data_IF_804470168699
#
_entry.id   IF_804470168699
#
_cell.length_a   1.000
_cell.length_b   1.000
_cell.length_c   1.000
_cell.angle_alpha   90.00
_cell.angle_beta   90.00
_cell.angle_gamma   90.00
#
_symmetry.space_group_name_H-M   'P 1'
#
loop_
_entity.id
_entity.type
_entity.pdbx_description
1 polymer ?
#
# COMPACT_ATOMS: atom_id res chain seq x y z
N UNK A 1 -10.45 10.28 3.35
CA UNK A 1 -11.12 10.46 4.35
C UNK A 1 -11.82 9.27 4.97
N UNK A 2 -12.44 8.53 4.04
CA UNK A 2 -13.78 6.72 4.45
C UNK A 2 -12.08 6.19 5.18
N UNK A 3 -10.90 5.93 5.18
CA UNK A 3 -9.92 5.27 6.28
C UNK A 3 -9.64 6.12 7.47
N UNK A 4 -9.42 7.55 7.32
CA UNK A 4 -9.29 7.98 8.38
C UNK A 4 -10.33 7.71 9.29
N UNK A 5 -11.48 7.86 9.26
CA UNK A 5 -12.29 7.56 9.49
C UNK A 5 -12.66 6.79 10.60
N UNK A 6 -12.65 5.33 9.16
CA UNK A 6 -12.11 3.82 10.37
C UNK A 6 -11.37 3.24 11.00
N UNK A 7 -10.57 4.24 10.80
CA UNK A 7 -9.45 4.16 11.74
C UNK A 7 -9.47 4.77 12.97
N UNK A 8 -10.45 6.10 13.12
CA UNK A 8 -11.14 6.62 14.17
C UNK A 8 -11.95 5.27 14.68
N UNK A 9 -12.80 5.37 14.24
CA UNK A 9 -13.69 4.61 14.80
C UNK A 9 -13.07 3.16 15.63
N UNK A 10 -11.95 2.62 15.14
CA UNK A 10 -11.66 1.31 15.46
C UNK A 10 -11.00 1.71 16.65
N UNK A 11 -10.31 2.75 17.03
CA UNK A 11 -9.36 3.27 17.99
C UNK A 11 -10.39 3.76 19.08
N UNK A 12 -11.67 4.01 18.95
CA UNK A 12 -12.62 4.43 19.82
C UNK A 12 -13.28 2.59 20.22
N UNK A 13 -13.50 2.17 19.43
CA UNK A 13 -13.90 0.58 20.00
C UNK A 13 -12.77 0.22 21.15
N UNK A 14 -11.45 0.35 21.09
CA UNK A 14 -10.59 -0.32 21.85
C UNK A 14 -10.32 0.11 23.16
N UNK A 15 -11.24 1.26 23.35
CA UNK A 15 -10.93 2.02 24.55
C UNK A 15 -12.69 2.35 24.58
N UNK A 16 -13.44 1.68 26.57
CA UNK A 16 -14.36 1.96 26.86
C UNK A 16 -14.79 3.40 26.99
N UNK A 17 -14.69 4.38 26.36
CA UNK A 17 -14.60 5.24 26.74
C UNK A 17 -16.08 6.57 26.77
N UNK A 18 -17.13 6.79 27.26
CA UNK A 18 -17.76 7.79 26.23
C UNK A 18 -17.78 8.80 25.27
N UNK A 19 -17.13 9.41 25.41
CA UNK A 19 -15.90 10.50 24.66
C UNK A 19 -16.24 10.17 23.25
N UNK A 20 -15.31 8.68 23.13
CA UNK A 20 -14.65 7.85 22.03
C UNK A 20 -16.49 7.40 21.14
N UNK A 21 -17.15 6.82 22.28
CA UNK A 21 -18.63 6.14 21.70
C UNK A 21 -19.38 7.70 21.10
N UNK A 22 -19.10 8.73 21.37
CA UNK A 22 -19.55 10.20 20.52
C UNK A 22 -18.91 10.46 19.45
N UNK A 23 -17.73 10.40 19.60
CA UNK A 23 -16.75 10.26 18.52
C UNK A 23 -17.45 9.71 17.07
N UNK A 24 -17.60 8.24 17.38
CA UNK A 24 -17.86 7.11 16.50
C UNK A 24 -19.43 7.42 15.97
N UNK A 25 -19.87 7.94 16.81
CA UNK A 25 -21.81 8.11 16.19
C UNK A 25 -21.45 9.28 15.37
N UNK A 26 -20.90 10.46 15.81
CA UNK A 26 -20.74 11.44 14.43
C UNK A 26 -19.68 11.12 13.48
N UNK A 27 -18.72 10.84 13.75
CA UNK A 27 -18.21 9.91 12.32
C UNK A 27 -19.16 9.10 11.30
N UNK A 28 -19.73 8.43 11.77
CA UNK A 28 -21.14 7.00 11.13
C UNK A 28 -22.07 8.34 10.56
N UNK A 29 -22.26 8.93 11.36
CA UNK A 29 -23.63 10.11 11.18
C UNK A 29 -22.70 11.21 9.75
N UNK A 30 -21.51 11.55 9.89
CA UNK A 30 -20.70 12.23 8.91
C UNK A 30 -20.66 11.48 7.77
N UNK A 31 -20.45 10.34 7.98
CA UNK A 31 -20.31 9.24 6.52
C UNK A 31 -21.41 8.76 5.89
N UNK A 32 -22.90 8.65 6.45
CA UNK A 32 -23.78 8.77 5.80
C UNK A 32 -24.44 9.96 5.12
N UNK A 33 -24.12 11.15 5.61
CA UNK A 33 -24.37 12.25 5.19
C UNK A 33 -23.25 12.41 3.72
N UNK A 34 -22.27 12.48 3.61
CA UNK A 34 -21.08 12.23 2.42
C UNK A 34 -22.04 11.04 1.55
N UNK A 35 -22.13 10.19 2.11
CA UNK A 35 -22.99 8.98 0.82
C UNK A 35 -23.46 9.53 0.45
N UNK A 36 -24.93 10.41 1.09
CA UNK A 36 -25.80 10.54 0.54
C UNK A 36 -25.60 12.01 -0.47
N UNK A 37 -24.64 12.44 -0.12
CA UNK A 37 -24.47 13.80 -0.60
C UNK A 37 -23.93 13.55 -1.81
N UNK A 38 -22.85 12.51 -1.73
CA UNK A 38 -22.46 11.84 -3.35
C UNK A 38 -23.54 11.30 -4.46
N UNK A 39 -24.31 10.52 -3.63
CA UNK A 39 -25.30 10.10 -4.29
C UNK A 39 -26.66 11.25 -5.47
N UNK A 40 -26.49 12.77 -4.59
CA UNK A 40 -26.67 13.45 -4.94
C UNK A 40 -26.71 14.48 -6.01
N UNK A 41 -24.56 14.38 -6.44
CA UNK A 41 -24.42 14.89 -7.51
C UNK A 41 -23.16 16.22 -6.60
N UNK A 42 -23.28 16.00 -5.43
CA UNK A 42 -22.31 17.22 -4.57
C UNK A 42 -21.17 17.25 -4.96
N UNK A 43 -20.52 15.90 -5.08
CA UNK A 43 -19.15 15.36 -5.46
C UNK A 43 -18.50 16.19 -6.32
N UNK A 44 -19.21 16.75 -7.68
CA UNK A 44 -18.86 17.00 -8.74
C UNK A 44 -18.45 18.74 -8.21
N UNK A 45 -20.06 19.05 -7.50
CA UNK A 45 -19.82 20.26 -7.08
C UNK A 45 -18.45 20.23 -6.03
N UNK A 46 -18.34 19.94 -5.34
CA UNK A 46 -17.39 19.84 -4.22
C UNK A 46 -15.98 19.95 -4.75
N UNK A 47 -15.81 19.24 -6.19
CA UNK A 47 -14.57 19.76 -6.77
C UNK A 47 -14.38 20.39 -7.56
N UNK A 48 -15.38 20.99 -8.07
CA UNK A 48 -15.63 22.47 -8.65
C UNK A 48 -14.83 23.80 -7.48
N UNK A 49 -15.51 23.52 -6.62
CA UNK A 49 -15.28 24.58 -5.39
C UNK A 49 -13.86 24.62 -4.88
N UNK A 50 -13.10 23.35 -4.34
CA UNK A 50 -12.05 22.71 -4.36
C UNK A 50 -11.01 23.34 -5.51
N UNK A 51 -11.64 23.07 -6.64
CA UNK A 51 -10.39 23.92 -7.67
C UNK A 51 -10.56 25.57 -7.12
N UNK A 52 -11.66 26.09 -7.25
CA UNK A 52 -11.54 27.47 -6.95
C UNK A 52 -11.05 28.29 -5.88
N UNK A 53 -11.12 27.15 -4.95
CA UNK A 53 -10.70 27.84 -3.75
C UNK A 53 -9.29 27.52 -3.79
N UNK A 54 -8.45 26.25 -4.47
CA UNK A 54 -6.72 26.44 -5.01
C UNK A 54 -6.72 27.46 -5.67
N UNK A 55 -7.57 28.32 -6.93
CA UNK A 55 -6.82 28.98 -7.60
C UNK A 55 -6.42 30.37 -7.18
N UNK A 56 -7.54 30.17 -6.32
CA UNK A 56 -7.12 32.00 -5.49
C UNK A 56 -6.39 31.49 -4.25
N UNK A 57 -5.43 30.72 -3.45
CA UNK A 57 -4.64 30.10 -2.79
C UNK A 57 -3.26 30.66 -2.82
N UNK A 58 -2.58 31.45 -1.85
CA UNK A 58 -1.44 32.45 -2.19
C UNK A 58 -0.52 31.61 -2.49
N UNK A 59 -0.30 29.83 -1.96
CA UNK A 59 0.72 29.28 -2.61
C UNK A 59 0.18 28.91 -4.45
N UNK A 60 -0.27 29.42 -4.90
CA UNK A 60 -0.46 29.23 -6.71
C UNK A 60 0.78 30.81 -6.90
N UNK A 61 0.99 31.53 -6.49
CA UNK A 61 1.96 32.45 -6.50
C UNK A 61 3.44 32.24 -6.75
N UNK A 62 3.46 31.20 -5.56
CA UNK A 62 5.12 30.58 -5.41
C UNK A 62 5.25 29.45 -6.65
N UNK A 63 4.37 28.59 -6.60
CA UNK A 63 4.43 27.72 -7.89
C UNK A 63 4.43 28.02 -8.98
N UNK A 64 3.56 29.40 -9.17
CA UNK A 64 4.55 30.34 -10.68
C UNK A 64 5.07 30.80 -10.91
N UNK A 65 6.13 31.37 -9.75
CA UNK A 65 7.50 32.14 -9.29
C UNK A 65 8.22 30.83 -9.44
N UNK A 66 7.63 29.89 -9.23
CA UNK A 66 9.07 28.48 -9.40
C UNK A 66 8.97 27.98 -10.32
N UNK A 67 7.85 27.18 -11.62
CA UNK A 67 7.85 26.63 -12.67
C UNK A 67 8.56 27.89 -13.66
N UNK A 68 7.86 28.88 -13.49
CA UNK A 68 9.05 30.52 -14.22
C UNK A 68 10.53 30.61 -14.35
N UNK A 69 11.08 29.71 -12.87
CA UNK A 69 12.18 30.33 -12.79
C UNK A 69 13.02 28.53 -13.17
N UNK A 70 12.06 27.36 -12.99
CA UNK A 70 12.62 26.05 -13.83
C UNK A 70 12.67 26.29 -15.46
N UNK A 71 11.75 27.23 -15.93
CA UNK A 71 11.60 27.06 -17.07
C UNK A 71 10.96 26.18 -18.26
N UNK A 72 9.71 25.38 -16.44
CA UNK A 72 8.85 24.47 -17.09
C UNK A 72 8.38 24.07 -18.95
N UNK A 73 8.58 23.29 -18.66
CA UNK A 73 7.74 22.88 -20.27
C UNK A 73 6.51 22.06 -20.07
N UNK A 74 6.46 20.64 -18.83
CA UNK A 74 5.40 19.75 -18.60
C UNK A 74 6.09 19.74 -17.16
N UNK A 75 4.55 19.54 -16.20
CA UNK A 75 5.16 19.06 -14.82
C UNK A 75 3.97 17.90 -14.95
N UNK A 76 4.63 16.83 -14.52
CA UNK A 76 3.92 15.68 -14.03
C UNK A 76 4.02 15.31 -12.47
N UNK A 77 2.75 15.12 -12.33
CA UNK A 77 2.20 14.55 -10.91
C UNK A 77 2.97 13.16 -10.55
N UNK A 78 3.05 12.64 -9.61
CA UNK A 78 3.35 11.03 -9.98
C UNK A 78 2.26 10.83 -8.41
N UNK A 79 2.17 11.48 -7.51
CA UNK A 79 1.28 11.35 -6.08
C UNK A 79 0.29 13.07 -5.94
N UNK A 80 -0.65 12.27 -5.95
CA UNK A 80 -2.34 13.54 -6.13
C UNK A 80 -2.86 13.17 -4.45
N UNK A 81 -2.12 12.77 -3.39
CA UNK A 81 -2.20 12.33 -2.07
C UNK A 81 -2.71 14.12 -1.00
N UNK A 82 -1.80 15.29 -1.63
CA UNK A 82 -1.94 16.37 -1.02
C UNK A 82 -2.37 17.17 -1.68
N UNK A 83 -2.91 18.81 -0.92
CA UNK A 83 -3.32 19.88 -1.57
C UNK A 83 -1.98 20.68 -2.56
N UNK A 84 -0.66 20.06 -1.88
CA UNK A 84 0.43 20.75 -2.73
C UNK A 84 0.57 20.21 -4.11
N UNK A 85 0.78 18.95 -4.41
CA UNK A 85 0.57 18.53 -5.47
C UNK A 85 -0.28 19.20 -6.37
N UNK A 86 -1.86 19.09 -6.21
CA UNK A 86 -3.07 19.60 -6.97
C UNK A 86 -2.39 21.13 -6.92
N UNK A 87 -2.18 22.10 -6.16
CA UNK A 87 -1.64 23.14 -6.35
C UNK A 87 -0.71 23.69 -7.54
N UNK A 88 0.49 22.76 -7.70
CA UNK A 88 1.34 22.95 -8.34
C UNK A 88 1.05 22.56 -9.72
N UNK A 89 -0.38 21.11 -9.92
CA UNK A 89 -0.59 21.26 -10.83
C UNK A 89 -1.51 21.79 -11.81
N UNK A 90 -2.54 22.66 -10.92
CA UNK A 90 -3.12 23.97 -10.95
C UNK A 90 -2.55 25.62 -11.92
N UNK A 91 -1.49 25.47 -11.28
CA UNK A 91 -0.43 26.50 -11.25
C UNK A 91 0.23 26.52 -12.70
N UNK A 92 0.68 24.99 -13.14
CA UNK A 92 0.90 24.48 -14.42
C UNK A 92 -0.04 25.25 -15.50
N UNK A 93 -1.54 24.85 -15.18
CA UNK A 93 -2.60 24.60 -16.21
C UNK A 93 -2.48 25.93 -16.20
N UNK A 94 -2.50 26.91 -15.19
CA UNK A 94 -3.10 27.97 -15.65
C UNK A 94 -2.06 29.12 -16.28
N UNK A 95 -0.89 28.42 -16.08
CA UNK A 95 0.41 28.98 -17.02
C UNK A 95 0.41 28.68 -18.16
N UNK A 96 0.02 27.62 -18.69
CA UNK A 96 -0.80 26.80 -20.24
C UNK A 96 0.25 25.64 -20.70
N UNK A 97 0.76 25.51 -19.42
CA UNK A 97 2.21 23.68 -19.56
C UNK A 97 1.58 22.71 -19.26
N UNK A 98 2.34 22.10 -19.95
CA UNK A 98 1.79 20.80 -20.25
C UNK A 98 1.30 20.05 -19.12
N UNK A 99 0.47 19.05 -18.58
CA UNK A 99 0.36 18.46 -17.63
C UNK A 99 0.16 17.06 -17.49
N UNK A 100 1.00 15.91 -16.60
CA UNK A 100 0.69 14.70 -16.58
C UNK A 100 0.20 14.24 -15.21
N UNK A 101 -0.92 13.23 -15.51
CA UNK A 101 -0.70 12.61 -14.16
C UNK A 101 -0.76 10.94 -14.09
N UNK A 102 0.68 10.69 -13.14
CA UNK A 102 0.54 9.23 -13.35
C UNK A 102 0.08 8.72 -11.59
N UNK A 103 -1.13 7.84 -11.91
CA UNK A 103 -1.14 7.62 -10.85
C UNK A 103 -0.18 5.85 -10.28
N UNK A 104 0.33 6.68 -8.94
CA UNK A 104 1.56 5.92 -8.82
C UNK A 104 1.29 4.22 -8.29
N UNK A 105 0.17 4.24 -7.27
CA UNK A 105 -0.30 2.70 -6.88
C UNK A 105 -1.81 2.28 -6.97
N UNK A 106 -1.97 1.07 -7.58
CA UNK A 106 -3.30 0.91 -7.80
C UNK A 106 -4.49 0.98 -6.82
N UNK A 107 -4.23 1.54 -5.82
CA UNK A 107 -4.97 1.60 -4.70
C UNK A 107 -5.81 3.38 -4.51
N UNK A 108 -4.81 4.24 -5.31
CA UNK A 108 -4.89 5.74 -5.07
C UNK A 108 -5.91 5.98 -5.41
N UNK A 109 -6.51 5.40 -6.84
CA UNK A 109 -8.07 6.09 -6.89
C UNK A 109 -8.65 5.96 -6.08
N UNK A 110 -9.32 4.58 -5.55
CA UNK A 110 -10.28 4.37 -4.80
C UNK A 110 -9.88 4.38 -3.56
N UNK A 111 -8.66 5.11 -2.69
CA UNK A 111 -8.50 5.16 -0.98
C UNK A 111 -7.99 6.11 -0.89
N UNK A 112 -6.90 6.93 -1.98
CA UNK A 112 -6.14 8.44 -1.64
C UNK A 112 -6.72 9.68 -2.31
N UNK A 113 -6.61 9.39 -3.60
CA UNK A 113 -7.12 10.42 -4.04
C UNK A 113 -8.35 10.70 -3.87
N UNK A 114 -8.46 12.63 -3.25
CA UNK A 114 -10.55 12.88 -3.17
C UNK A 114 -10.48 13.89 -4.54
N UNK A 115 -9.67 14.27 -5.47
CA UNK A 115 -9.95 15.14 -6.29
C UNK A 115 -8.79 15.04 -7.01
N UNK A 116 -9.24 14.41 -8.55
CA UNK A 116 -8.06 14.52 -9.85
C UNK A 116 -8.26 16.03 -10.44
N UNK A 117 -6.66 16.47 -10.47
CA UNK A 117 -6.89 17.71 -11.76
C UNK A 117 -7.28 17.12 -12.72
N UNK A 118 -7.89 17.99 -13.56
CA UNK A 118 -7.65 18.55 -15.11
C UNK A 118 -6.05 18.73 -15.88
N UNK A 119 -5.81 17.85 -16.92
CA UNK A 119 -4.26 17.41 -17.20
C UNK A 119 -4.77 17.07 -18.59
N UNK A 120 -3.60 17.32 -19.18
CA UNK A 120 -3.59 16.90 -20.43
C UNK A 120 -3.58 15.18 -20.88
N UNK A 121 -2.85 14.74 -20.14
CA UNK A 121 -2.38 13.14 -19.92
C UNK A 121 -2.55 12.69 -18.22
N UNK A 122 -3.36 11.05 -18.49
CA UNK A 122 -3.10 10.31 -17.22
C UNK A 122 -2.51 8.82 -17.57
N UNK A 123 -1.81 8.76 -16.98
CA UNK A 123 -0.83 7.30 -17.03
C UNK A 123 -1.47 6.32 -15.65
N UNK A 124 -1.83 5.09 -16.20
CA UNK A 124 -2.34 4.26 -15.40
C UNK A 124 -1.89 2.93 -15.33
N UNK A 125 -1.90 1.79 -14.48
CA UNK A 125 -1.21 0.34 -14.34
C UNK A 125 -2.19 -0.06 -14.94
N UNK A 126 -3.04 -0.37 -15.70
CA UNK A 126 -3.88 -1.51 -15.79
C UNK A 126 -5.15 -1.04 -16.50
N UNK A 127 -5.68 -1.88 -17.09
CA UNK A 127 -7.49 -1.67 -17.65
C UNK A 127 -8.53 -1.52 -16.73
N UNK A 128 -8.58 -2.33 -15.13
CA UNK A 128 -9.15 -2.38 -14.81
C UNK A 128 -9.16 -0.73 -13.77
N UNK A 129 -7.87 -0.31 -13.96
CA UNK A 129 -7.22 0.61 -13.18
C UNK A 129 -8.07 1.99 -14.18
N UNK A 130 -7.77 1.92 -15.53
CA UNK A 130 -8.54 3.00 -16.13
C UNK A 130 -10.17 2.42 -16.09
N UNK A 131 -10.61 1.62 -16.12
CA UNK A 131 -12.36 1.26 -16.12
C UNK A 131 -12.89 2.37 -14.45
N UNK A 132 -12.01 2.03 -13.70
CA UNK A 132 -12.74 2.23 -12.75
C UNK A 132 -12.25 3.84 -12.74
N UNK A 133 -10.91 4.71 -13.37
CA UNK A 133 -10.75 5.74 -12.99
C UNK A 133 -12.43 7.01 -14.16
N UNK A 134 -12.33 6.11 -15.45
CA UNK A 134 -13.34 6.47 -15.87
C UNK A 134 -15.01 6.77 -15.09
N UNK A 135 -15.52 5.52 -14.42
CA UNK A 135 -16.37 5.20 -13.64
C UNK A 135 -15.97 6.91 -12.41
N UNK A 136 -15.43 7.12 -11.96
CA UNK A 136 -14.90 8.06 -10.53
C UNK A 136 -15.08 9.33 -11.45
N UNK A 137 -14.59 9.39 -12.87
CA UNK A 137 -14.27 10.76 -13.46
C UNK A 137 -14.56 11.29 -14.72
N UNK A 138 -15.84 10.60 -14.90
CA UNK A 138 -16.83 10.61 -16.29
C UNK A 138 -16.55 11.67 -17.24
N UNK A 139 -16.28 12.73 -16.84
CA UNK A 139 -15.90 13.95 -17.63
C UNK A 139 -14.54 14.05 -17.86
N UNK A 140 -13.80 13.11 -17.59
CA UNK A 140 -12.34 13.09 -17.92
C UNK A 140 -12.49 12.33 -20.04
N UNK A 141 -11.76 12.91 -20.85
CA UNK A 141 -12.18 12.40 -21.84
C UNK A 141 -10.64 11.16 -21.98
N UNK A 142 -11.57 10.15 -22.74
CA UNK A 142 -11.27 8.70 -22.73
C UNK A 142 -9.83 8.67 -23.74
N UNK A 143 -9.32 9.54 -24.68
CA UNK A 143 -8.18 10.05 -25.16
C UNK A 143 -7.21 10.57 -24.39
N UNK A 144 -7.28 11.15 -23.25
CA UNK A 144 -6.43 11.05 -22.15
C UNK A 144 -5.82 10.49 -21.40
N UNK A 145 -6.18 9.13 -21.55
CA UNK A 145 -6.33 8.20 -20.17
C UNK A 145 -5.43 6.86 -20.78
N UNK A 146 -4.15 7.14 -20.41
CA UNK A 146 -3.33 5.99 -21.09
C UNK A 146 -3.10 4.79 -19.79
N UNK A 147 -3.19 3.52 -20.62
CA UNK A 147 -2.68 2.54 -19.41
C UNK A 147 -0.83 1.88 -20.17
N UNK A 148 -0.24 2.10 -19.51
CA UNK A 148 1.14 1.96 -19.81
C UNK A 148 1.86 0.93 -19.05
N UNK A 149 1.61 0.86 -17.96
CA UNK A 149 1.71 -0.39 -17.10
C UNK A 149 2.83 0.70 -15.42
N UNK A 150 3.05 0.36 -14.67
CA UNK A 150 3.86 1.68 -13.76
C UNK A 150 5.51 1.21 -13.92
N UNK A 151 6.39 2.28 -13.62
CA UNK A 151 7.96 2.26 -13.99
C UNK A 151 8.33 1.54 -12.71
N UNK A 152 7.92 1.36 -11.69
CA UNK A 152 8.02 0.78 -10.66
C UNK A 152 8.68 -0.52 -10.30
N UNK A 153 8.37 -1.57 -11.09
CA UNK A 153 8.54 -2.63 -11.42
C UNK A 153 9.16 -2.84 -12.76
N UNK A 154 10.09 -2.16 -13.39
CA UNK A 154 11.11 -2.18 -13.89
C UNK A 154 12.34 -2.44 -13.66
N UNK A 155 12.68 -2.17 -12.18
CA UNK A 155 13.80 -2.83 -11.54
C UNK A 155 13.73 -4.60 -11.15
N UNK A 156 12.60 -5.11 -11.54
CA UNK A 156 12.91 -6.50 -11.46
C UNK A 156 12.90 -7.12 -12.49
N UNK A 157 13.40 -6.29 -13.91
CA UNK A 157 13.89 -6.89 -14.86
C UNK A 157 15.18 -6.47 -14.83
N UNK A 158 16.02 -5.65 -14.05
CA UNK A 158 17.39 -5.33 -13.85
C UNK A 158 18.38 -6.10 -13.41
N UNK A 159 19.37 -7.10 -14.30
CA UNK A 159 20.14 -7.93 -13.64
C UNK A 159 20.88 -7.47 -12.87
N UNK A 160 21.16 -5.84 -12.87
CA UNK A 160 22.66 -5.18 -12.10
C UNK A 160 21.91 -5.35 -10.73
N UNK A 161 21.15 -5.02 -9.98
CA UNK A 161 20.46 -5.41 -8.71
C UNK A 161 20.51 -6.54 -8.24
N UNK A 162 20.81 -7.54 -9.15
CA UNK A 162 20.44 -8.96 -7.65
C UNK A 162 21.50 -9.69 -7.32
N UNK A 163 21.46 -9.65 -6.01
CA UNK A 163 21.72 -10.28 -5.08
C UNK A 163 21.98 -12.06 -5.63
N UNK A 164 23.00 -12.71 -5.18
CA UNK A 164 23.16 -13.78 -5.34
C UNK A 164 22.26 -14.45 -4.64
N UNK A 165 21.74 -16.13 -4.70
CA UNK A 165 20.96 -16.72 -3.84
C UNK A 165 22.11 -17.36 -2.77
N UNK A 166 22.55 -17.58 -2.51
CA UNK A 166 23.87 -17.71 -1.56
C UNK A 166 24.38 -16.72 -0.68
N UNK A 167 24.43 -15.42 -1.28
CA UNK A 167 24.57 -14.38 -0.96
C UNK A 167 23.11 -13.80 0.42
N UNK A 168 22.11 -13.85 -0.32
CA UNK A 168 20.66 -13.73 -0.08
C UNK A 168 20.54 -14.54 1.13
N UNK A 169 20.75 -15.75 0.99
CA UNK A 169 20.73 -17.10 2.31
C UNK A 169 21.53 -16.88 3.24
N UNK A 170 22.68 -16.26 3.47
CA UNK A 170 23.76 -16.35 4.23
C UNK A 170 23.05 -14.87 5.15
N UNK A 171 22.76 -13.85 4.18
CA UNK A 171 22.21 -12.59 4.62
C UNK A 171 21.21 -12.77 5.97
N UNK A 172 19.91 -13.43 5.95
CA UNK A 172 19.15 -13.95 6.49
C UNK A 172 19.13 -15.06 7.43
N UNK A 173 20.36 -15.87 7.25
CA UNK A 173 20.57 -17.11 8.10
C UNK A 173 19.78 -18.23 7.84
N UNK A 174 19.40 -18.25 6.64
CA UNK A 174 18.39 -19.64 6.41
C UNK A 174 19.28 -20.09 5.38
N UNK A 175 18.51 -21.80 4.63
CA UNK A 175 19.78 -22.47 3.74
C UNK A 175 19.54 -22.61 2.31
N UNK A 176 20.08 -22.03 1.73
CA UNK A 176 19.81 -21.91 0.60
C UNK A 176 19.04 -23.24 -0.76
N UNK A 177 19.29 -24.43 0.38
CA UNK A 177 18.70 -25.60 -0.29
C UNK A 177 17.79 -25.97 -0.22
N UNK A 178 16.69 -24.97 0.59
CA UNK A 178 15.50 -25.56 1.36
C UNK A 178 14.55 -24.34 0.50
N UNK A 179 12.93 -25.26 0.42
CA UNK A 179 12.10 -24.31 0.11
C UNK A 179 12.28 -22.93 0.93
N UNK A 180 11.52 -21.74 0.69
CA UNK A 180 11.42 -20.71 1.23
C UNK A 180 10.07 -20.07 0.91
N UNK A 181 9.22 -19.98 2.34
CA UNK A 181 8.18 -19.13 2.30
C UNK A 181 8.05 -17.95 2.63
N UNK A 182 7.94 -16.65 2.27
CA UNK A 182 7.95 -15.41 2.68
C UNK A 182 6.53 -14.88 2.88
N UNK A 183 6.44 -14.57 4.32
CA UNK A 183 5.13 -13.57 4.93
C UNK A 183 5.58 -12.23 4.56
N UNK A 184 4.84 -11.62 3.83
CA UNK A 184 5.09 -9.94 3.94
C UNK A 184 4.26 -9.14 4.84
N UNK A 185 4.84 -8.53 5.69
CA UNK A 185 3.65 -7.48 6.63
C UNK A 185 3.29 -6.45 6.46
N UNK A 186 1.63 -5.95 6.29
CA UNK A 186 1.52 -4.78 6.05
C UNK A 186 2.02 -3.87 6.38
N UNK A 187 1.63 -2.88 6.42
CA UNK A 187 2.15 -1.18 7.25
C UNK A 187 1.50 -1.20 8.73
N UNK A 188 2.37 -1.05 9.73
CA UNK A 188 2.19 -0.90 11.27
C UNK A 188 0.77 -0.38 11.20
N UNK A 189 -0.09 -1.02 12.32
CA UNK A 189 -1.57 -0.29 12.58
C UNK A 189 -2.96 -0.43 11.56
N UNK A 190 -2.43 -1.02 10.78
CA UNK A 190 -3.41 -1.85 9.82
C UNK A 190 -4.14 -2.76 10.14
N UNK A 191 -2.93 -3.72 10.36
CA UNK A 191 -3.64 -5.20 10.69
C UNK A 191 -2.57 -5.79 12.28
N UNK A 192 -2.46 -4.99 12.97
CA UNK A 192 -1.93 -5.47 14.29
C UNK A 192 -2.02 -6.90 15.04
N UNK A 193 -3.10 -7.54 14.62
CA UNK A 193 -3.11 -9.04 14.61
C UNK A 193 -2.05 -9.65 14.12
N UNK A 194 -1.23 -9.37 13.14
CA UNK A 194 -0.62 -9.87 11.66
C UNK A 194 0.40 -10.75 12.67
N UNK A 195 0.95 -10.63 13.58
CA UNK A 195 2.24 -11.11 14.76
C UNK A 195 1.29 -12.36 14.98
N UNK A 196 0.56 -12.82 15.29
CA UNK A 196 -0.68 -13.96 15.58
C UNK A 196 -0.42 -15.01 14.41
N UNK A 197 -0.67 -14.36 13.18
CA UNK A 197 -0.28 -14.84 11.85
C UNK A 197 1.18 -15.35 11.69
N UNK A 198 1.72 -14.82 11.59
CA UNK A 198 3.33 -14.65 11.73
C UNK A 198 4.10 -15.99 12.59
N UNK A 199 3.75 -15.70 13.91
CA UNK A 199 3.57 -16.71 14.81
C UNK A 199 3.11 -18.00 14.33
N UNK A 200 1.97 -17.84 14.19
CA UNK A 200 1.39 -19.49 13.78
C UNK A 200 2.38 -20.47 12.95
N UNK A 201 2.79 -19.64 11.90
CA UNK A 201 3.32 -20.23 10.31
C UNK A 201 4.63 -20.70 10.56
N UNK A 202 5.47 -19.63 11.72
CA UNK A 202 6.80 -20.01 12.57
C UNK A 202 6.49 -21.12 13.43
N UNK A 203 5.41 -21.34 13.98
CA UNK A 203 5.11 -22.51 14.57
C UNK A 203 5.24 -23.67 14.13
N UNK A 204 4.47 -23.77 12.99
CA UNK A 204 4.34 -24.51 12.06
C UNK A 204 5.34 -25.18 10.99
N UNK A 205 6.18 -24.24 10.86
CA UNK A 205 8.07 -24.87 10.25
C UNK A 205 8.25 -25.67 11.66
N UNK A 206 8.45 -24.94 12.95
CA UNK A 206 9.17 -26.17 14.00
C UNK A 206 8.78 -27.16 14.09
N UNK A 207 7.20 -27.05 13.73
CA UNK A 207 6.15 -28.58 13.87
C UNK A 207 6.70 -29.48 12.88
N UNK A 208 7.64 -28.81 11.42
CA UNK A 208 7.30 -29.78 10.81
C UNK A 208 6.34 -29.80 9.97
N UNK A 209 5.33 -28.81 9.28
CA UNK A 209 3.90 -28.96 9.11
C UNK A 209 4.61 -28.85 7.58
N UNK A 210 5.10 -28.03 7.23
CA UNK A 210 5.30 -27.58 5.68
C UNK A 210 6.34 -28.80 4.78
N UNK A 211 5.56 -29.46 3.60
CA UNK A 211 6.61 -30.40 2.79
C UNK A 211 7.84 -29.65 2.51
N UNK A 212 8.39 -30.89 2.35
CA UNK A 212 10.23 -30.17 2.02
C UNK A 212 10.99 -29.42 3.32
N UNK A 213 10.50 -29.60 4.41
CA UNK A 213 10.97 -29.02 5.19
C UNK A 213 11.34 -27.27 5.01
N UNK A 214 10.05 -26.85 4.58
CA UNK A 214 10.15 -25.80 4.48
C UNK A 214 10.88 -24.67 4.99
N UNK A 215 11.27 -22.87 5.25
CA UNK A 215 11.63 -22.33 6.15
C UNK A 215 11.06 -21.02 6.01
N UNK A 216 10.68 -20.03 6.78
CA UNK A 216 10.17 -19.29 6.93
C UNK A 216 10.76 -17.50 6.73
N UNK A 217 10.90 -16.95 5.65
CA UNK A 217 11.14 -15.54 5.96
C UNK A 217 9.97 -14.64 6.48
N UNK A 218 10.04 -13.84 7.29
CA UNK A 218 9.09 -12.98 7.80
C UNK A 218 9.61 -11.33 7.59
N UNK A 219 9.07 -11.10 6.30
CA UNK A 219 9.75 -9.58 6.20
C UNK A 219 8.64 -8.49 6.48
N UNK A 220 9.12 -7.45 7.37
CA UNK A 220 8.48 -6.01 7.68
C UNK A 220 8.38 -5.59 6.49
N UNK A 221 7.28 -4.79 6.92
CA UNK A 221 6.86 -3.14 5.81
C UNK A 221 7.97 -1.93 6.02
N UNK A 222 8.58 -1.64 4.83
CA UNK A 222 9.17 -0.78 5.15
C UNK A 222 9.40 0.60 6.52
N UNK A 223 8.18 0.64 6.69
CA UNK A 223 7.81 1.20 8.16
C UNK A 223 8.08 0.62 9.55
N UNK A 224 8.38 -0.61 9.15
CA UNK A 224 9.14 -1.55 10.15
C UNK A 224 10.58 -1.22 10.54
N UNK A 225 11.29 -0.87 9.39
CA UNK A 225 12.58 -0.85 9.54
C UNK A 225 13.10 -0.13 10.84
N UNK A 226 14.21 -0.64 11.19
CA UNK A 226 14.91 -0.06 12.48
C UNK A 226 14.11 0.42 13.48
N UNK A 227 12.71 -0.07 13.57
CA UNK A 227 11.66 0.16 15.07
C UNK A 227 12.35 -1.43 15.96
N UNK A 228 11.17 -1.32 16.76
CA UNK A 228 10.74 -2.19 17.74
C UNK A 228 9.78 -2.77 17.82
N UNK A 229 9.21 -2.61 16.25
CA UNK A 229 7.64 -3.37 15.94
C UNK A 229 7.94 -4.99 16.01
N UNK A 230 7.44 -5.51 16.91
CA UNK A 230 7.69 -7.05 16.58
C UNK A 230 7.21 -7.50 15.36
N UNK A 231 7.76 -8.32 14.41
CA UNK A 231 6.77 -9.44 13.97
C UNK A 231 6.74 -10.14 14.23
N UNK A 232 7.73 -11.01 15.21
CA UNK A 232 7.47 -12.73 15.79
C UNK A 232 7.96 -12.16 17.23
N UNK A 233 6.77 -13.03 17.91
CA UNK A 233 7.51 -13.29 19.52
C UNK A 233 7.87 -14.07 19.46
N UNK A 234 7.99 -15.29 18.81
CA UNK A 234 9.62 -16.31 19.30
C UNK A 234 10.51 -16.80 17.84
N UNK A 235 11.45 -16.66 17.50
CA UNK A 235 11.89 -16.99 16.31
C UNK A 235 12.43 -18.48 16.74
N UNK A 236 12.12 -19.37 15.92
CA UNK A 236 12.55 -20.82 15.93
C UNK A 236 13.42 -20.77 14.75
N UNK A 237 14.20 -22.83 14.52
CA UNK A 237 15.23 -22.82 13.89
C UNK A 237 14.90 -22.77 12.43
N UNK A 238 14.64 -22.57 10.89
CA UNK A 238 14.35 -22.47 9.55
C UNK A 238 13.14 -21.32 9.85
N UNK A 239 13.52 -19.92 10.89
CA UNK A 239 12.62 -18.90 10.71
C UNK A 239 13.57 -17.66 10.59
N UNK A 240 13.48 -16.76 9.71
CA UNK A 240 14.07 -15.37 9.92
C UNK A 240 13.11 -14.43 9.56
N UNK A 241 14.00 -12.90 10.51
CA UNK A 241 12.83 -12.19 10.30
C UNK A 241 13.68 -11.26 9.52
N UNK A 242 13.16 -9.90 8.53
CA UNK A 242 14.29 -8.93 8.02
C UNK A 242 13.02 -7.85 7.74
N UNK A 243 13.54 -6.72 7.96
CA UNK A 243 15.14 -6.18 8.71
C UNK A 243 14.90 -6.64 10.46
N UNK A 244 16.11 -7.08 10.94
CA UNK A 244 16.43 -7.40 12.08
C UNK A 244 15.48 -5.82 12.88
N UNK A 245 14.75 -6.56 14.37
CA UNK A 245 14.39 -5.43 14.72
C UNK A 245 15.47 -4.49 15.72
N UNK A 246 15.83 -3.04 15.43
CA UNK A 246 15.97 -2.53 16.74
C UNK A 246 15.36 -1.45 17.54
N UNK A 247 16.23 -0.76 18.88
CA UNK A 247 15.86 -0.24 19.99
C UNK A 247 15.19 0.91 19.57
N UNK A 248 14.87 1.60 18.70
CA UNK A 248 13.95 2.78 17.86
C UNK A 248 13.03 2.70 18.14
N UNK A 249 12.27 3.79 18.73
CA UNK A 249 10.98 4.05 18.76
C UNK A 249 10.13 4.42 18.05
N UNK A 250 8.86 3.62 17.66
CA UNK A 250 8.48 3.42 16.19
C UNK A 250 7.44 4.97 16.17
N UNK A 251 8.34 5.54 14.64
CA UNK A 251 7.64 6.99 14.37
C UNK A 251 8.32 7.87 15.32
N UNK A 252 9.51 7.78 16.10
CA UNK A 252 10.15 8.28 16.21
C UNK A 252 11.12 9.58 14.85
N UNK A 253 11.78 10.88 15.53
CA UNK A 253 12.03 11.20 14.21
C UNK A 253 13.24 10.70 13.34
N UNK A 254 14.12 10.17 14.52
CA UNK A 254 15.49 8.92 14.51
C UNK A 254 14.57 7.79 13.33
N UNK A 255 13.85 6.92 13.54
CA UNK A 255 12.95 6.06 12.98
C UNK A 255 12.55 6.11 11.86
N UNK A 256 12.01 7.52 11.49
CA UNK A 256 11.54 7.78 10.01
C UNK A 256 12.57 8.18 9.39
N UNK A 257 13.56 8.73 10.15
CA UNK A 257 15.06 9.07 9.17
C UNK A 257 15.74 8.05 8.33
N UNK A 258 15.65 6.99 9.88
CA UNK A 258 16.09 5.79 9.16
C UNK A 258 15.33 5.04 8.14
N UNK A 259 13.80 5.40 8.31
CA UNK A 259 13.05 4.27 7.14
C UNK A 259 13.52 4.71 5.98
N UNK A 260 13.59 6.14 5.60
CA UNK A 260 14.07 6.33 4.26
C UNK A 260 15.59 6.22 3.87
N UNK A 261 16.58 6.09 4.51
CA UNK A 261 17.79 5.55 4.43
C UNK A 261 17.59 4.05 4.02
N UNK A 262 16.62 2.64 4.66
CA UNK A 262 16.93 1.41 4.50
C UNK A 262 15.93 1.16 3.23
N UNK A 263 14.60 1.99 3.25
CA UNK A 263 14.12 1.91 1.59
C UNK A 263 15.12 1.99 0.67
N UNK A 264 15.87 2.84 0.81
CA UNK A 264 16.90 3.29 -0.72
C UNK A 264 17.92 2.27 -0.84
N UNK A 265 18.65 1.43 0.51
CA UNK A 265 19.33 0.68 0.76
C UNK A 265 18.87 -0.76 0.16
N UNK A 266 17.80 -1.23 0.90
CA UNK A 266 16.92 -2.21 0.88
C UNK A 266 16.92 -2.82 -0.35
N UNK A 267 16.50 -2.40 -1.60
CA UNK A 267 16.25 -2.33 -3.06
C UNK A 267 16.65 -3.95 -3.43
N UNK A 268 18.28 -4.48 -3.01
CA UNK A 268 18.88 -5.74 -3.33
C UNK A 268 18.30 -6.94 -2.59
N UNK A 269 17.73 -6.48 -1.68
CA UNK A 269 17.10 -7.08 -0.61
C UNK A 269 15.56 -7.45 -0.68
N UNK A 270 15.18 -6.60 -1.79
CA UNK A 270 13.58 -6.56 -1.54
C UNK A 270 13.39 -7.44 -2.90
N UNK A 271 14.64 -7.16 -4.17
CA UNK A 271 14.49 -8.40 -5.32
C UNK A 271 14.67 -9.44 -5.29
N UNK A 272 15.73 -9.82 -4.25
CA UNK A 272 16.56 -11.24 -3.51
C UNK A 272 15.10 -11.94 -3.22
N UNK A 273 14.67 -11.23 -2.00
CA UNK A 273 13.48 -11.94 -0.99
C UNK A 273 12.48 -12.32 -2.61
N UNK A 274 11.76 -11.72 -3.80
CA UNK A 274 10.84 -11.68 -4.63
C UNK A 274 11.70 -12.79 -5.34
N UNK A 275 12.89 -13.12 -5.72
CA UNK A 275 13.37 -13.82 -6.73
C UNK A 275 13.68 -15.28 -6.23
N UNK A 276 14.02 -15.19 -5.11
CA UNK A 276 14.04 -16.80 -4.13
C UNK A 276 13.20 -17.27 -3.49
N UNK A 277 11.77 -16.33 -3.19
CA UNK A 277 11.35 -17.19 -2.59
C UNK A 277 10.05 -18.20 -3.15
N UNK A 278 9.62 -19.71 -2.86
CA UNK A 278 9.07 -19.92 -3.53
C UNK A 278 7.49 -20.16 -3.27
N UNK A 279 6.91 -19.80 -2.34
CA UNK A 279 5.92 -19.01 -2.30
C UNK A 279 5.60 -17.33 -1.00
N UNK A 280 4.90 -16.52 -1.49
CA UNK A 280 4.41 -15.69 -1.14
C UNK A 280 3.07 -15.69 -0.04
N UNK A 281 3.18 -15.38 1.49
CA UNK A 281 1.85 -14.95 2.06
C UNK A 281 1.96 -14.14 2.73
N UNK A 282 0.63 -13.09 2.33
CA UNK A 282 0.42 -11.90 2.39
C UNK A 282 -1.02 -11.73 2.79
N UNK A 283 -1.21 -10.55 3.85
CA UNK A 283 -2.64 -10.25 4.17
C UNK A 283 -3.08 -9.62 2.88
N UNK A 284 -2.74 -8.30 2.09
CA UNK A 284 -3.10 -7.32 0.99
C UNK A 284 -1.41 -6.28 1.33
N UNK A 285 -1.40 -6.21 -0.09
CA UNK A 285 0.13 -5.34 0.02
C UNK A 285 -0.14 -5.67 -1.75
N UNK A 286 1.17 -4.19 -2.16
CA UNK A 286 2.07 -4.41 -3.36
C UNK A 286 2.24 -5.74 -3.87
N UNK A 287 3.07 -6.05 -2.91
CA UNK A 287 3.93 -7.08 -2.90
C UNK A 287 3.15 -8.83 -3.92
N UNK A 288 2.11 -8.35 -3.47
CA UNK A 288 1.48 -9.70 -4.94
C UNK A 288 1.37 -9.31 -5.77
N UNK A 289 1.28 -8.08 -6.54
CA UNK A 289 1.54 -8.05 -7.75
C UNK A 289 3.08 -8.38 -8.15
N UNK A 290 3.89 -7.65 -6.86
CA UNK A 290 5.55 -7.92 -7.72
C UNK A 290 5.77 -9.54 -7.70
N UNK A 291 5.03 -10.39 -6.88
CA UNK A 291 5.08 -12.25 -6.61
C UNK A 291 4.77 -12.47 -8.21
N UNK A 292 3.28 -11.99 -8.52
CA UNK A 292 2.95 -12.01 -9.91
C UNK A 292 3.99 -11.73 -11.24
N UNK A 293 4.46 -11.03 -11.04
CA UNK A 293 5.62 -10.36 -11.79
C UNK A 293 6.50 -11.26 -12.13
N UNK A 294 6.87 -12.17 -11.53
CA UNK A 294 7.97 -12.97 -11.27
C UNK A 294 7.34 -14.57 -11.30
N UNK A 295 6.04 -14.69 -11.43
CA UNK A 295 5.71 -15.73 -11.27
C UNK A 295 5.42 -16.37 -10.26
N UNK A 296 5.42 -16.11 -9.08
CA UNK A 296 6.00 -16.71 -7.57
C UNK A 296 4.04 -16.88 -7.26
N UNK A 297 3.86 -17.81 -6.63
CA UNK A 297 2.73 -18.21 -6.19
C UNK A 297 2.36 -17.59 -4.72
N UNK A 298 1.39 -16.94 -4.83
CA UNK A 298 0.70 -16.23 -3.71
C UNK A 298 -0.28 -16.74 -2.83
N UNK A 299 -0.28 -16.94 -1.69
CA UNK A 299 -1.11 -17.49 -0.55
C UNK A 299 -1.83 -16.05 0.17
N UNK A 300 -2.67 -15.77 -0.11
CA UNK A 300 -3.62 -14.50 1.11
C UNK A 300 -4.52 -15.26 1.52
N UNK A 301 -4.46 -14.53 3.26
CA UNK A 301 -4.77 -14.53 3.98
C UNK A 301 -6.26 -13.84 4.56
N UNK A 302 -7.44 -14.97 4.27
CA UNK A 302 -8.56 -14.28 4.50
C UNK A 302 -8.89 -15.23 5.45
N UNK A 303 -8.61 -15.10 6.82
CA UNK A 303 -8.73 -15.36 8.31
C UNK A 303 -8.10 -14.51 9.00
N UNK A 304 -8.24 -14.77 10.42
CA UNK A 304 -7.92 -13.60 11.85
C UNK A 304 -7.66 -14.61 12.72
N UNK A 305 -6.67 -14.84 13.77
CA UNK A 305 -6.61 -15.27 14.84
C UNK A 305 -6.19 -14.11 16.31
N UNK A 306 -7.28 -14.17 16.95
CA UNK A 306 -8.22 -14.60 17.01
C UNK A 306 -9.29 -14.77 15.88
N UNK A 307 -10.27 -16.14 16.30
CA UNK A 307 -11.32 -16.06 14.51
C UNK A 307 -12.42 -14.53 14.70
N UNK A 308 -11.98 -14.30 16.15
CA UNK A 308 -13.40 -13.30 16.37
C UNK A 308 -12.59 -12.00 16.66
N UNK A 309 -12.18 -11.98 15.82
CA UNK A 309 -11.20 -10.30 15.26
C UNK A 309 -12.21 -9.28 14.94
N UNK A 310 -12.54 -7.64 15.37
CA UNK A 310 -13.86 -7.20 14.97
C UNK A 310 -13.46 -6.96 13.58
N UNK A 311 -14.43 -6.54 12.74
CA UNK A 311 -14.21 -6.40 11.47
C UNK A 311 -13.26 -5.49 10.99
N UNK A 312 -13.36 -4.38 12.15
CA UNK A 312 -12.67 -2.99 11.67
C UNK A 312 -10.87 -3.29 11.60
N UNK A 313 -10.56 -4.57 12.16
CA UNK A 313 -9.04 -5.44 12.69
C UNK A 313 -8.47 -6.68 11.99
N UNK A 314 -9.90 -6.98 11.00
CA UNK A 314 -9.80 -8.53 10.39
C UNK A 314 -9.35 -8.02 8.81
N UNK A 315 -8.17 -8.67 8.90
CA UNK A 315 -7.91 -9.11 7.45
C UNK A 315 -8.52 -9.04 6.28
N UNK A 316 -9.73 -9.76 6.78
CA UNK A 316 -11.12 -10.30 5.60
C UNK A 316 -11.67 -9.06 5.00
N UNK A 317 -11.05 -8.15 5.66
CA UNK A 317 -12.21 -6.67 5.34
C UNK A 317 -10.65 -5.45 3.46
N UNK A 318 -9.68 -6.19 4.10
CA UNK A 318 -8.73 -6.09 2.37
C UNK A 318 -9.63 -6.33 1.13
N UNK A 319 -10.02 -7.92 1.09
CA UNK A 319 -10.37 -8.11 0.18
C UNK A 319 -12.04 -7.54 -0.23
N UNK A 320 -12.64 -6.65 0.86
CA UNK A 320 -13.50 -6.17 0.38
C UNK A 320 -13.32 -4.67 -0.30
N UNK A 321 -12.52 -4.41 -0.90
CA UNK A 321 -11.94 -3.17 -1.22
C UNK A 321 -11.70 -3.04 -2.90
N UNK A 322 -12.25 -2.54 -3.34
CA UNK A 322 -12.49 -2.56 -5.03
C UNK A 322 -11.19 -2.49 -5.99
N UNK A 323 -10.03 -2.08 -5.02
CA UNK A 323 -8.86 -2.37 -6.00
C UNK A 323 -8.34 -4.02 -5.51
N UNK A 324 -8.73 -4.69 -4.99
CA UNK A 324 -8.44 -6.06 -4.70
C UNK A 324 -9.88 -6.84 -5.82
N UNK A 325 -10.17 -6.38 -6.21
CA UNK A 325 -11.36 -7.04 -6.76
C UNK A 325 -10.85 -8.05 -8.36
N UNK A 326 -10.05 -6.86 -8.97
CA UNK A 326 -9.68 -7.28 -10.14
C UNK A 326 -8.67 -8.47 -9.92
N UNK A 327 -7.70 -7.91 -8.67
CA UNK A 327 -6.64 -9.22 -8.63
C UNK A 327 -7.15 -10.40 -8.28
N UNK A 328 -8.47 -10.52 -7.40
CA UNK A 328 -9.30 -11.87 -7.24
C UNK A 328 -9.65 -12.40 -8.14
N UNK A 329 -10.41 -12.18 -9.17
CA UNK A 329 -11.02 -12.18 -10.81
C UNK A 329 -9.88 -12.42 -11.28
N UNK A 330 -8.55 -12.21 -11.59
CA UNK A 330 -7.20 -13.01 -12.10
C UNK A 330 -7.18 -14.35 -11.83
N UNK A 331 -8.01 -14.81 -10.68
CA UNK A 331 -7.30 -16.09 -10.49
C UNK A 331 -5.78 -16.41 -9.99
N UNK A 332 -5.06 -15.89 -10.42
CA UNK A 332 -3.64 -15.71 -9.93
C UNK A 332 -3.01 -15.57 -8.61
N UNK A 333 -3.97 -15.70 -7.46
CA UNK A 333 -3.79 -15.86 -6.13
C UNK A 333 -4.92 -17.19 -4.98
N UNK A 334 -4.20 -17.66 -4.47
CA UNK A 334 -5.13 -18.56 -3.50
C UNK A 334 -5.16 -17.80 -1.94
N UNK A 335 -6.83 -18.00 -1.58
CA UNK A 335 -6.86 -17.24 -0.50
C UNK A 335 -7.41 -18.51 1.18
N UNK A 336 -6.09 -18.45 1.63
CA UNK A 336 -6.56 -19.08 2.69
C UNK A 336 -7.54 -18.43 3.68
N UNK A 337 -8.42 -19.71 3.99
CA UNK A 337 -10.09 -18.93 4.86
C UNK A 337 -9.91 -19.80 6.37
N UNK A 338 -8.55 -20.32 6.36
CA UNK A 338 -8.29 -21.23 8.00
C UNK A 338 -6.58 -20.73 8.01
N UNK A 339 -6.42 -20.91 9.18
CA UNK A 339 -4.65 -21.28 9.16
C UNK A 339 -4.21 -22.79 8.60
N UNK A 340 -5.19 -23.75 8.78
CA UNK A 340 -4.82 -24.87 8.38
C UNK A 340 -4.87 -24.88 6.48
N UNK A 341 -5.27 -24.01 5.55
CA UNK A 341 -5.59 -23.75 4.21
C UNK A 341 -4.32 -23.10 3.97
N UNK A 342 -3.65 -22.15 4.92
CA UNK A 342 -2.68 -21.43 4.55
C UNK A 342 -1.15 -22.22 4.64
#
# INVERSE_FOLDING_TARGET
MWQKLKWSVYHANTKDSPQLRFKLVKAQAKFRYYQMMGRLGYAQKWRRDFAKALQNHPIMAQYEELLTRLDAKVVAAFSLEGPREMALMEAARKMGLKTLVMVRSRDNLAAKIQHMPDADAYVLWANSTRDFMRHLYPEIPADRIHVTGTPQFDHHLDASVRMSREEFFARIGLDPARPLIVYTCVTPGLADHEIKITQHLADAVRDGKFIKNAQLLVRGHPRCFGSNFPLLKTVHSGVAVFPLPTNLAYKSPEHESQVVRLILEDEPMHLATLTYQDVQVNVSGTMIVDSAILDKPTVCVHYDIPANTPEGLSAKRFYKRTDMQSILESGGLQLANSPDEC
#
